data_IF_754737080040
#
_entry.id   IF_754737080040
#
_cell.length_a   1.000
_cell.length_b   1.000
_cell.length_c   1.000
_cell.angle_alpha   90.00
_cell.angle_beta   90.00
_cell.angle_gamma   90.00
#
_symmetry.space_group_name_H-M   'P 1'
#
loop_
_entity.id
_entity.type
_entity.pdbx_description
1 polymer ?
#
# COMPACT_ATOMS: atom_id res chain seq x y z
N UNK A 1 -16.40 3.96 -3.33
CA UNK A 1 -15.88 4.76 -4.12
C UNK A 1 -14.95 4.31 -5.01
N UNK A 2 -14.39 4.28 -5.93
CA UNK A 2 -13.48 3.75 -6.45
C UNK A 2 -12.03 4.82 -6.51
N UNK A 3 -10.92 4.37 -5.78
CA UNK A 3 -9.51 4.65 -5.63
C UNK A 3 -8.62 5.57 -7.09
N UNK A 4 -8.82 4.40 -7.88
CA UNK A 4 -8.43 4.96 -8.85
C UNK A 4 -9.01 6.08 -9.56
N UNK A 5 -7.83 7.50 -9.93
CA UNK A 5 -8.91 8.54 -10.88
C UNK A 5 -7.83 8.44 -11.99
N UNK A 6 -8.31 8.37 -13.15
CA UNK A 6 -7.87 8.04 -14.80
C UNK A 6 -6.66 7.24 -14.63
N UNK A 7 -7.10 6.20 -13.97
CA UNK A 7 -5.66 4.92 -13.81
C UNK A 7 -4.98 4.84 -12.45
N UNK A 8 -4.48 6.11 -11.97
CA UNK A 8 -3.92 6.54 -11.05
C UNK A 8 -3.99 6.53 -9.32
N UNK A 9 -3.79 6.15 -8.01
CA UNK A 9 -3.58 6.72 -7.16
C UNK A 9 -2.45 7.36 -6.32
N UNK A 10 -2.75 8.18 -5.73
CA UNK A 10 -1.42 9.34 -5.22
C UNK A 10 -1.66 9.43 -3.60
N UNK A 11 -1.06 9.12 -2.59
CA UNK A 11 -1.08 8.90 -1.07
C UNK A 11 0.21 9.83 -0.94
N UNK A 12 0.42 9.99 0.25
CA UNK A 12 1.82 10.63 0.93
C UNK A 12 1.14 10.12 2.72
N UNK A 13 1.85 9.37 3.17
CA UNK A 13 2.20 9.92 4.66
C UNK A 13 3.22 9.95 5.36
N UNK A 14 3.33 10.37 6.63
CA UNK A 14 3.89 10.00 7.71
C UNK A 14 4.66 9.13 7.57
N UNK A 15 6.50 8.91 7.96
CA UNK A 15 6.79 7.76 8.12
C UNK A 15 6.71 7.71 9.99
N UNK A 16 5.19 6.91 9.74
CA UNK A 16 4.64 6.12 10.68
C UNK A 16 4.25 4.97 11.09
N UNK A 17 5.07 3.81 12.08
CA UNK A 17 4.07 2.47 11.66
C UNK A 17 2.14 2.68 11.82
N UNK A 18 1.76 3.81 12.16
CA UNK A 18 0.43 4.05 12.91
C UNK A 18 -0.39 3.71 11.47
N UNK A 19 0.30 3.79 9.84
CA UNK A 19 -0.20 4.51 8.53
C UNK A 19 -0.15 2.72 7.91
N UNK A 20 0.74 1.38 8.30
CA UNK A 20 0.70 0.35 8.15
C UNK A 20 -0.65 0.41 7.75
N UNK A 21 -1.90 -0.05 8.69
CA UNK A 21 -2.95 -0.84 8.25
C UNK A 21 -3.63 -0.17 6.95
N UNK A 22 -3.62 1.56 7.12
CA UNK A 22 -3.54 2.49 5.85
C UNK A 22 -3.72 1.85 4.90
N UNK A 23 -2.26 1.32 4.65
CA UNK A 23 -1.58 0.92 3.38
C UNK A 23 -1.77 -0.52 2.75
N UNK A 24 -2.49 -1.37 3.69
CA UNK A 24 -2.96 -2.38 3.36
C UNK A 24 -3.94 -2.31 2.66
N UNK A 25 -5.03 -1.73 3.59
CA UNK A 25 -6.31 -1.64 3.28
C UNK A 25 -6.39 -0.88 1.82
N UNK A 26 -5.47 0.06 1.48
CA UNK A 26 -5.45 0.82 0.23
C UNK A 26 -5.00 -0.40 -0.86
N UNK A 27 -3.94 -0.84 -0.89
CA UNK A 27 -3.40 -1.67 -1.55
C UNK A 27 -4.90 -2.98 -1.90
N UNK A 28 -5.29 -3.60 -0.98
CA UNK A 28 -6.26 -4.35 -0.95
C UNK A 28 -7.30 -3.38 -1.85
N UNK A 29 -8.11 -2.46 -1.84
CA UNK A 29 -9.03 -1.59 -2.58
C UNK A 29 -8.46 -1.61 -3.71
N UNK A 30 -7.51 -0.89 -3.81
CA UNK A 30 -6.72 -0.83 -5.27
C UNK A 30 -6.75 -1.69 -6.21
N UNK A 31 -6.29 -3.24 -5.88
CA UNK A 31 -6.20 -4.45 -6.25
C UNK A 31 -7.27 -5.41 -6.94
N UNK A 32 -8.76 -4.98 -5.81
CA UNK A 32 -9.88 -5.18 -5.77
C UNK A 32 -10.34 -4.50 -7.23
N UNK A 33 -10.53 -2.90 -7.02
CA UNK A 33 -11.03 -2.43 -8.00
C UNK A 33 -10.29 -2.75 -8.96
N UNK A 34 -9.16 -3.92 -9.58
CA UNK A 34 -8.74 -4.19 -11.04
C UNK A 34 -8.60 -5.48 -11.18
N UNK A 35 -9.86 -5.93 -10.12
CA UNK A 35 -10.08 -7.68 -10.09
C UNK A 35 -9.01 -8.41 -10.17
N UNK A 36 -7.91 -8.46 -9.38
CA UNK A 36 -6.99 -9.11 -9.41
C UNK A 36 -7.23 -10.76 -8.54
N UNK A 37 -6.66 -11.50 -8.94
CA UNK A 37 -6.90 -13.29 -8.06
C UNK A 37 -6.44 -12.89 -6.70
N UNK A 38 -6.90 -13.53 -5.88
CA UNK A 38 -6.61 -13.05 -4.33
C UNK A 38 -5.22 -13.30 -4.01
N UNK A 39 -4.75 -14.69 -4.99
CA UNK A 39 -3.32 -14.56 -4.51
C UNK A 39 -2.22 -13.51 -4.92
N UNK A 40 -2.85 -12.68 -5.86
CA UNK A 40 -1.75 -11.76 -6.53
C UNK A 40 -2.64 -10.35 -5.65
N UNK A 41 -3.25 -10.02 -4.85
CA UNK A 41 -3.56 -8.92 -3.97
C UNK A 41 -2.91 -9.99 -2.93
N UNK A 42 -2.24 -10.82 -2.05
CA UNK A 42 -1.56 -10.60 -0.72
C UNK A 42 -0.31 -11.14 -1.00
N UNK A 43 -0.05 -11.05 -2.71
CA UNK A 43 1.53 -11.12 -3.00
C UNK A 43 1.84 -9.25 -2.40
N UNK A 44 0.63 -8.94 -3.51
CA UNK A 44 1.12 -7.29 -3.46
C UNK A 44 1.35 -6.85 -2.30
N UNK A 45 -0.09 -7.13 -1.15
CA UNK A 45 0.08 -6.41 -0.04
C UNK A 45 1.14 -6.97 1.00
N UNK A 46 2.14 -7.95 0.71
CA UNK A 46 3.22 -8.37 1.17
C UNK A 46 4.57 -7.41 0.94
N UNK A 47 4.48 -7.25 -0.34
CA UNK A 47 5.67 -6.30 -1.45
C UNK A 47 5.11 -4.80 -0.94
N UNK A 48 4.35 -4.69 -0.89
CA UNK A 48 3.94 -2.88 -0.35
C UNK A 48 4.07 -2.34 0.95
N UNK A 49 3.86 -4.19 1.63
CA UNK A 49 4.14 -3.79 3.36
C UNK A 49 5.74 -4.14 3.57
N UNK A 50 6.33 -4.71 2.87
CA UNK A 50 7.66 -4.32 3.30
C UNK A 50 8.33 -3.06 2.34
N UNK A 51 7.96 -2.78 1.60
CA UNK A 51 8.58 -1.28 0.83
C UNK A 51 8.58 -0.24 1.84
N UNK A 52 7.22 -0.56 2.29
CA UNK A 52 7.06 0.51 3.46
C UNK A 52 7.71 0.56 4.50
N UNK A 53 7.75 -0.95 5.05
CA UNK A 53 8.62 -1.49 6.39
C UNK A 53 10.02 -0.85 6.42
N UNK A 54 10.58 -1.04 5.35
CA UNK A 54 12.18 -1.15 4.68
C UNK A 54 12.26 0.92 4.90
N UNK A 55 11.51 1.76 4.06
CA UNK A 55 11.50 2.77 3.88
C UNK A 55 11.20 3.68 5.59
N UNK A 56 10.21 2.96 6.60
CA UNK A 56 9.97 3.67 8.21
C UNK A 56 11.62 3.22 8.30
N UNK A 57 12.08 2.04 8.16
CA UNK A 57 13.46 1.68 9.08
C UNK A 57 14.49 2.25 8.34
N UNK A 58 15.15 3.05 7.38
CA UNK A 58 15.97 3.33 6.46
C UNK A 58 15.81 4.79 6.33
N UNK A 59 14.50 5.06 6.06
CA UNK A 59 14.60 6.53 5.74
C UNK A 59 14.28 7.52 6.74
N UNK A 60 14.45 6.82 8.23
CA UNK A 60 14.17 7.34 9.87
C UNK A 60 15.73 7.31 10.38
N UNK A 61 16.53 6.90 9.40
CA UNK A 61 18.29 6.88 9.82
C UNK A 61 18.25 8.35 9.80
N UNK A 62 17.91 8.90 11.33
CA UNK A 62 19.17 10.07 11.51
C UNK A 62 20.32 9.42 12.21
#
# INVERSE_FOLDING_TARGET
MPLLKNGEYKVTFPSNIKYLEDIERITSKITAELNFEESVRDDLSIAVTELFNNALHHGNKE
#
